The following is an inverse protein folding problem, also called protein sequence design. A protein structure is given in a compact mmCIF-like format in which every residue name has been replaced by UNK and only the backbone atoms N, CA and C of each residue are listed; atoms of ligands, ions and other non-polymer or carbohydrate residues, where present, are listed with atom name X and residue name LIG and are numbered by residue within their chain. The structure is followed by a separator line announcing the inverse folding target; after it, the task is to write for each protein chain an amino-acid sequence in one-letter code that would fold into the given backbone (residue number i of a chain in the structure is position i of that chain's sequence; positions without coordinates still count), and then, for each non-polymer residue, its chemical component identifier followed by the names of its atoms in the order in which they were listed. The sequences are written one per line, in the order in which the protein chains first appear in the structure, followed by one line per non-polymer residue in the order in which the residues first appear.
data_IF_110130505157
#
_entry.id   IF_110130505157
#
_cell.length_a   1.000
_cell.length_b   1.000
_cell.length_c   1.000
_cell.angle_alpha   90.00
_cell.angle_beta   90.00
_cell.angle_gamma   90.00
#
_symmetry.space_group_name_H-M   'P 1'
#
loop_
_entity.id
_entity.type
_entity.pdbx_description
1 polymer ?
#
# COMPACT_ATOMS: atom_id res chain seq x y z
N UNK A 1 8.71 -10.94 -19.77
CA UNK A 1 10.04 -11.31 -19.82
C UNK A 1 10.40 -11.07 -18.59
N UNK A 2 11.53 -11.72 -18.08
CA UNK A 2 12.06 -11.45 -16.93
C UNK A 2 12.84 -9.93 -17.11
N UNK A 3 12.49 -9.04 -16.50
CA UNK A 3 13.08 -7.66 -16.30
C UNK A 3 14.48 -7.83 -14.99
N UNK A 4 15.36 -8.01 -15.77
CA UNK A 4 16.17 -8.29 -14.76
C UNK A 4 16.83 -6.39 -14.16
N UNK A 5 17.52 -6.96 -12.48
CA UNK A 5 18.07 -5.66 -12.17
C UNK A 5 19.31 -5.32 -12.78
N UNK A 6 19.17 -3.88 -13.42
CA UNK A 6 20.46 -3.30 -14.38
C UNK A 6 21.27 -2.78 -13.42
N UNK A 7 22.62 -4.06 -12.83
CA UNK A 7 23.75 -2.70 -12.25
C UNK A 7 24.45 -2.11 -12.45
N UNK A 8 24.58 -2.27 -13.80
CA UNK A 8 25.72 -1.19 -14.42
C UNK A 8 24.94 0.16 -14.53
N UNK A 9 23.68 0.35 -15.31
CA UNK A 9 22.65 1.58 -15.00
C UNK A 9 23.15 2.48 -13.61
N UNK A 10 22.11 1.14 -12.50
CA UNK A 10 22.42 1.99 -11.02
C UNK A 10 24.22 2.47 -10.40
N UNK A 11 24.74 1.76 -10.94
CA UNK A 11 26.38 2.25 -10.38
C UNK A 11 26.80 3.17 -10.62
N UNK A 12 26.57 3.37 -12.44
CA UNK A 12 27.05 4.66 -13.08
C UNK A 12 26.40 5.86 -12.70
N UNK A 13 24.93 5.79 -12.47
CA UNK A 13 24.59 7.00 -11.90
C UNK A 13 24.74 6.98 -10.46
N UNK A 14 25.31 6.29 -9.53
CA UNK A 14 25.00 6.54 -8.33
C UNK A 14 26.68 6.96 -8.24
N UNK A 15 27.61 6.71 -9.42
CA UNK A 15 28.90 7.43 -9.58
C UNK A 15 28.84 8.88 -10.14
N UNK A 16 27.77 9.14 -11.27
CA UNK A 16 27.56 10.29 -11.33
C UNK A 16 27.41 11.81 -10.61
N UNK A 17 26.27 10.94 -9.82
CA UNK A 17 26.31 11.90 -8.34
C UNK A 17 26.71 12.03 -7.21
N UNK A 18 28.23 11.46 -7.64
CA UNK A 18 29.18 11.24 -6.24
C UNK A 18 28.32 10.25 -5.14
N UNK A 19 27.59 9.68 -5.00
CA UNK A 19 26.72 8.89 -4.52
C UNK A 19 27.16 7.52 -4.23
N UNK A 20 27.13 6.65 -3.23
CA UNK A 20 27.41 5.26 -2.79
C UNK A 20 26.35 4.32 -2.38
N UNK A 21 26.39 3.16 -2.26
CA UNK A 21 25.24 2.23 -1.77
C UNK A 21 24.91 2.87 -0.31
N UNK A 22 26.04 3.07 0.33
CA UNK A 22 25.63 3.52 1.83
C UNK A 22 24.64 4.72 2.05
N UNK A 23 24.62 5.76 0.68
CA UNK A 23 23.92 6.73 0.84
C UNK A 23 22.57 6.00 0.29
N UNK A 24 22.69 5.41 -0.32
CA UNK A 24 21.03 4.80 -0.63
C UNK A 24 20.17 3.61 0.88
N UNK A 25 21.18 2.97 1.05
CA UNK A 25 20.89 2.11 2.40
C UNK A 25 20.59 3.01 3.54
N UNK A 26 21.24 4.03 3.61
CA UNK A 26 20.85 5.47 4.59
C UNK A 26 19.65 6.28 4.15
N UNK A 27 19.08 6.38 2.98
CA UNK A 27 18.03 6.80 2.52
C UNK A 27 16.62 6.01 2.95
N UNK A 28 16.88 4.92 2.56
CA UNK A 28 15.80 4.06 2.74
C UNK A 28 15.39 3.11 3.80
N UNK A 29 16.42 3.61 5.00
CA UNK A 29 16.57 3.07 6.64
C UNK A 29 17.05 1.85 6.47
N UNK A 30 17.84 1.15 5.33
CA UNK A 30 18.15 -0.32 5.14
C UNK A 30 19.48 -0.37 5.61
N UNK A 31 20.26 -2.21 5.57
CA UNK A 31 21.81 -2.20 6.16
C UNK A 31 22.03 -2.07 4.69
N UNK A 32 23.48 -2.07 4.35
CA UNK A 32 24.28 -2.32 3.64
C UNK A 32 24.15 -3.51 2.95
N UNK A 33 23.85 -4.41 3.69
CA UNK A 33 23.82 -6.24 3.14
C UNK A 33 22.40 -6.38 2.90
N UNK A 34 21.78 -5.48 2.87
CA UNK A 34 20.03 -5.77 2.13
C UNK A 34 20.13 -5.20 1.11
N UNK A 35 21.30 -3.86 0.61
CA UNK A 35 20.84 -2.81 -0.14
C UNK A 35 21.46 -3.90 -1.85
N UNK A 36 22.61 -4.95 -0.88
CA UNK A 36 23.80 -5.88 -1.44
C UNK A 36 22.89 -6.99 -1.91
N UNK A 37 21.74 -7.34 -0.97
CA UNK A 37 20.53 -8.51 -1.85
C UNK A 37 19.77 -7.62 -2.59
N UNK A 38 19.02 -6.46 -2.36
CA UNK A 38 19.05 -6.40 -3.48
C UNK A 38 19.57 -5.99 -5.15
N UNK A 39 20.62 -5.54 -4.89
CA UNK A 39 21.29 -5.54 -6.22
C UNK A 39 21.73 -6.73 -6.88
N UNK A 40 22.04 -8.05 -5.75
CA UNK A 40 21.84 -9.29 -6.25
C UNK A 40 20.72 -10.33 -6.75
N UNK A 41 19.18 -9.57 -7.40
CA UNK A 41 18.34 -9.84 -6.97
C UNK A 41 17.95 -11.13 -5.71
N UNK A 42 18.90 -11.06 -4.66
CA UNK A 42 17.97 -12.00 -4.12
C UNK A 42 16.86 -11.33 -2.99
N UNK A 43 16.94 -10.78 -3.21
CA UNK A 43 15.58 -9.73 -2.46
C UNK A 43 14.50 -8.75 -3.29
N UNK A 44 13.46 -9.25 -3.58
CA UNK A 44 12.62 -7.95 -3.88
C UNK A 44 12.69 -6.80 -3.37
N UNK A 45 12.68 -5.35 -4.07
CA UNK A 45 12.53 -4.39 -3.71
C UNK A 45 11.04 -3.74 -3.53
N UNK A 46 10.84 -3.58 -2.40
CA UNK A 46 9.36 -2.93 -2.55
C UNK A 46 8.97 -1.82 -2.74
N UNK A 47 7.56 -1.31 -2.96
CA UNK A 47 7.49 0.20 -3.94
C UNK A 47 8.10 1.74 -3.07
N UNK A 48 7.71 1.26 -2.03
CA UNK A 48 8.45 2.23 -0.56
C UNK A 48 10.06 2.32 -0.82
N UNK A 49 10.55 1.59 -1.40
CA UNK A 49 11.90 1.10 -1.24
C UNK A 49 12.52 1.94 -2.66
N UNK A 50 11.64 1.61 -3.69
CA UNK A 50 12.08 2.06 -5.40
C UNK A 50 11.75 3.86 -5.07
N UNK A 51 10.57 4.00 -4.20
CA UNK A 51 10.27 5.93 -3.97
C UNK A 51 11.60 6.27 -3.65
N UNK A 52 12.28 6.14 -2.17
CA UNK A 52 13.42 6.17 -1.32
C UNK A 52 14.76 6.40 -2.56
N UNK A 53 14.60 5.07 -3.56
CA UNK A 53 15.55 5.35 -4.10
C UNK A 53 16.00 6.37 -5.46
N UNK A 54 14.46 6.56 -5.97
CA UNK A 54 14.11 7.27 -6.83
C UNK A 54 14.33 9.14 -6.41
N UNK A 55 13.96 9.34 -4.68
CA UNK A 55 14.40 10.53 -4.54
C UNK A 55 15.63 10.75 -4.05
N UNK A 56 16.71 9.65 -3.41
CA UNK A 56 18.14 9.94 -3.60
C UNK A 56 18.79 10.18 -5.01
N UNK A 57 18.27 9.89 -6.27
CA UNK A 57 18.81 9.52 -7.66
C UNK A 57 17.95 10.88 -8.54
N UNK A 58 17.32 11.64 -7.77
CA UNK A 58 16.47 12.60 -8.31
C UNK A 58 15.40 12.56 -9.59
N UNK A 59 15.08 11.22 -9.52
CA UNK A 59 14.48 10.86 -10.63
C UNK A 59 13.21 10.48 -10.50
N UNK A 60 12.62 9.95 -11.84
CA UNK A 60 11.44 9.54 -11.70
C UNK A 60 11.45 8.26 -11.18
N UNK A 61 10.42 7.45 -10.33
CA UNK A 61 10.44 6.34 -9.39
C UNK A 61 10.47 5.13 -10.84
N UNK A 62 8.96 5.52 -11.77
CA UNK A 62 8.72 4.76 -13.45
C UNK A 62 10.43 4.15 -13.42
N UNK A 63 11.16 5.01 -13.46
CA UNK A 63 12.34 4.72 -14.10
C UNK A 63 13.04 3.97 -13.64
N UNK A 64 13.48 4.23 -12.39
CA UNK A 64 13.57 3.00 -11.30
C UNK A 64 13.16 1.84 -11.46
N UNK A 65 11.85 1.60 -11.10
CA UNK A 65 11.22 0.89 -11.50
C UNK A 65 11.53 -0.48 -12.69
N UNK A 66 11.86 0.07 -13.63
CA UNK A 66 11.73 -0.50 -15.02
C UNK A 66 13.02 -0.61 -15.18
N UNK A 67 14.49 -0.18 -14.16
CA UNK A 67 15.41 -0.89 -14.41
C UNK A 67 15.59 -1.95 -12.90
N UNK A 68 15.11 -1.92 -12.41
CA UNK A 68 14.83 -2.87 -11.18
C UNK A 68 14.36 -4.32 -11.14
N UNK A 69 13.69 -4.49 -12.58
CA UNK A 69 13.08 -5.34 -12.69
C UNK A 69 11.41 -5.51 -12.09
N UNK A 70 11.19 -4.40 -12.10
CA UNK A 70 9.57 -4.39 -11.53
C UNK A 70 8.93 -4.06 -12.58
N UNK A 71 7.67 -4.80 -13.36
CA UNK A 71 7.60 -4.75 -14.86
C UNK A 71 6.34 -4.17 -14.85
N UNK A 72 5.35 -3.82 -13.78
CA UNK A 72 4.31 -2.55 -13.47
C UNK A 72 4.11 -2.15 -11.88
N UNK A 73 5.23 -0.75 -11.98
CA UNK A 73 5.43 -0.08 -10.63
C UNK A 73 3.68 0.12 -10.02
N UNK A 74 3.07 0.12 -10.77
CA UNK A 74 1.73 1.08 -11.14
C UNK A 74 1.02 -0.08 -10.56
N UNK A 75 1.00 -1.76 -10.50
CA UNK A 75 0.97 -2.67 -10.55
C UNK A 75 1.18 -3.11 -9.29
N UNK A 76 2.32 -2.90 -8.76
CA UNK A 76 3.21 -3.34 -7.15
C UNK A 76 2.45 -2.51 -6.40
N UNK A 77 2.38 -1.13 -6.66
CA UNK A 77 1.63 -0.11 -5.93
C UNK A 77 0.49 -0.39 -5.65
N UNK A 78 -0.43 -1.07 -6.05
CA UNK A 78 -1.91 -1.35 -5.67
C UNK A 78 -1.68 -2.35 -4.80
N UNK A 79 -0.92 -3.54 -5.35
CA UNK A 79 -0.57 -4.49 -4.71
C UNK A 79 -0.16 -4.20 -3.20
N UNK A 80 0.81 -3.02 -2.64
CA UNK A 80 1.18 -2.93 -1.68
C UNK A 80 0.02 -1.92 -0.93
N UNK A 81 -0.62 -1.20 -1.63
CA UNK A 81 -1.61 -0.84 -1.28
C UNK A 81 -3.10 -1.46 -0.49
N UNK A 82 -2.88 -3.03 -1.25
CA UNK A 82 -3.92 -3.80 -0.94
C UNK A 82 -3.31 -4.37 0.61
N UNK A 83 -2.01 -4.85 0.23
CA UNK A 83 -1.24 -5.74 1.54
C UNK A 83 -1.12 -4.50 3.04
N UNK A 84 -0.67 -3.07 2.67
CA UNK A 84 -0.46 -2.41 3.55
C UNK A 84 -2.42 -1.42 4.48
N UNK A 85 -3.32 -1.90 3.08
CA UNK A 85 -4.89 -1.54 3.54
C UNK A 85 -4.88 -2.82 4.28
N UNK A 86 -4.79 -3.79 4.43
CA UNK A 86 -4.64 -4.80 5.60
C UNK A 86 -4.60 -4.62 6.91
N UNK A 87 -3.65 -3.81 7.45
CA UNK A 87 -2.60 -4.09 8.29
C UNK A 87 -2.08 -2.29 8.81
N UNK A 88 -2.83 -1.11 8.64
CA UNK A 88 -3.35 -0.38 9.71
C UNK A 88 -4.70 0.94 9.06
N UNK A 89 -5.10 0.54 10.33
CA UNK A 89 -6.61 2.00 10.23
C UNK A 89 -6.76 2.87 9.67
N UNK A 90 -7.47 3.10 8.50
CA UNK A 90 -8.29 4.54 8.74
C UNK A 90 -8.33 5.55 7.56
N UNK A 91 -8.82 5.16 6.16
CA UNK A 91 -8.88 5.98 5.20
C UNK A 91 -10.14 6.01 3.81
N UNK A 92 -10.70 4.94 3.84
CA UNK A 92 -12.05 5.01 3.79
C UNK A 92 -12.65 3.69 3.46
N UNK A 93 -14.22 3.63 4.38
CA UNK A 93 -15.07 2.55 4.77
C UNK A 93 -15.26 1.77 5.98
N UNK A 94 -14.68 3.09 6.96
CA UNK A 94 -15.39 2.72 8.41
C UNK A 94 -16.33 3.16 8.24
N UNK A 95 -17.26 1.57 8.65
CA UNK A 95 -18.98 2.25 9.06
C UNK A 95 -18.74 2.78 10.17
N UNK A 96 -19.50 4.27 9.97
CA UNK A 96 -18.80 5.06 10.99
C UNK A 96 -19.60 5.00 12.51
N UNK A 97 -19.06 4.89 13.59
CA UNK A 97 -20.37 4.98 14.81
C UNK A 97 -21.83 5.45 14.91
N UNK A 98 -21.21 6.53 13.91
CA UNK A 98 -23.14 7.36 13.70
C UNK A 98 -24.23 6.26 13.13
N UNK A 99 -23.42 5.45 12.13
CA UNK A 99 -24.19 4.90 11.47
C UNK A 99 -24.62 3.06 12.11
N UNK A 100 -23.50 3.00 13.24
CA UNK A 100 -24.01 1.90 14.54
C UNK A 100 -24.96 2.32 15.26
N UNK A 101 -24.98 3.87 16.09
CA UNK A 101 -25.85 4.25 16.70
C UNK A 101 -27.37 4.66 15.50
N UNK A 102 -27.68 4.81 14.04
CA UNK A 102 -28.32 4.92 13.61
C UNK A 102 -28.98 3.62 13.11
N UNK A 103 -28.33 2.64 13.04
CA UNK A 103 -29.05 1.35 12.81
C UNK A 103 -29.50 0.49 14.11
N UNK A 104 -28.77 1.00 15.18
CA UNK A 104 -30.11 0.75 16.61
C UNK A 104 -30.89 1.35 16.51
N UNK A 105 -31.22 2.70 16.16
CA UNK A 105 -32.42 3.48 16.27
C UNK A 105 -33.82 2.94 14.75
N UNK A 106 -33.05 2.62 13.66
CA UNK A 106 -33.75 2.17 12.69
C UNK A 106 -33.84 0.68 13.21
N UNK A 107 -34.09 -0.14 13.97
CA UNK A 107 -33.80 -1.78 14.39
C UNK A 107 -34.78 -1.28 15.12
N UNK A 108 -35.14 -0.47 16.28
CA UNK A 108 -36.01 -0.61 17.55
C UNK A 108 -37.10 0.14 16.34
N UNK A 109 -37.16 1.11 15.66
CA UNK A 109 -38.21 1.38 15.04
C UNK A 109 -38.46 0.80 14.20
N UNK A 110 -38.16 -0.47 13.77
CA UNK A 110 -38.96 -1.61 12.79
C UNK A 110 -39.31 -2.44 13.97
N UNK A 111 -39.15 -2.75 15.56
CA UNK A 111 -39.45 -3.53 16.08
C UNK A 111 -40.95 -3.03 16.85
N UNK A 112 -40.92 -1.73 16.95
CA UNK A 112 -42.03 -0.74 17.26
C UNK A 112 -43.00 -1.34 16.20
N UNK A 113 -42.55 -0.86 14.64
CA UNK A 113 -43.68 -1.06 14.08
C UNK A 113 -44.47 -2.68 13.97
N UNK A 114 -43.40 -3.84 14.25
CA UNK A 114 -43.68 -4.75 13.84
C UNK A 114 -45.21 -5.20 14.95
N UNK A 115 -44.84 -4.73 16.11
CA UNK A 115 -45.55 -5.01 17.28
C UNK A 115 -46.72 -4.24 17.22
N UNK A 116 -46.92 -2.94 16.69
CA UNK A 116 -48.13 -2.04 15.94
C UNK A 116 -48.89 -2.99 15.17
N UNK A 117 -47.92 -3.49 13.56
CA UNK A 117 -49.16 -4.46 13.07
C UNK A 117 -49.31 -5.80 13.57
N UNK A 118 -48.82 -6.53 14.63
CA UNK A 118 -49.42 -7.76 15.36
C UNK A 118 -50.26 -7.30 16.25
N UNK A 119 -50.56 -6.08 16.66
CA UNK A 119 -51.98 -6.13 17.44
C UNK A 119 -53.36 -5.54 16.78
N UNK A 120 -52.42 -4.60 15.43
CA UNK A 120 -53.68 -4.21 14.84
C UNK A 120 -54.00 -5.73 13.85
N UNK A 121 -53.37 -6.32 13.51
CA UNK A 121 -54.00 -7.84 13.10
C UNK A 121 -54.72 -8.98 14.00
N UNK A 122 -54.02 -8.70 15.45
CA UNK A 122 -54.71 -9.29 16.21
C UNK A 122 -56.17 -8.73 16.66
N UNK A 123 -56.20 -7.21 16.53
CA UNK A 123 -57.59 -6.80 16.96
C UNK A 123 -58.33 -6.91 15.85
N UNK A 124 -58.08 -7.44 14.33
CA UNK A 124 -59.13 -7.29 13.24
C UNK A 124 -59.13 -8.91 12.93
N UNK A 125 -58.86 -9.64 13.85
CA UNK A 125 -59.58 -11.22 13.71
C UNK A 125 -60.57 -11.56 14.60
#
# INVERSE_FOLDING_TARGET
MALFFDYDWFDDRLKSLGLSRDSLARNSGMTIDEVDMIFDDRRAISVSEIHSFADTLSINPEIVAKYCGVGDLALETRIEENVSGNNTSGGDGAVTREMIMGVHERIDRLETLLEMILTKLEARG
#
